data_IF_793090993178
#
_entry.id   IF_793090993178
#
_cell.length_a   1.000
_cell.length_b   1.000
_cell.length_c   1.000
_cell.angle_alpha   90.00
_cell.angle_beta   90.00
_cell.angle_gamma   90.00
#
_symmetry.space_group_name_H-M   'P 1'
#
loop_
_entity.id
_entity.type
_entity.pdbx_description
1 polymer ?
#
# COMPACT_ATOMS: atom_id res chain seq x y z
N UNK A 1 -20.64 -16.59 18.48
CA UNK A 1 -19.72 -17.20 17.71
C UNK A 1 -18.43 -17.36 17.95
N UNK A 2 -17.28 -17.60 17.90
CA UNK A 2 -16.02 -17.82 17.60
C UNK A 2 -15.49 -16.62 16.68
N UNK A 3 -15.32 -15.34 16.96
CA UNK A 3 -14.66 -14.69 15.83
C UNK A 3 -13.69 -15.17 14.78
N UNK A 4 -14.35 -14.97 13.63
CA UNK A 4 -13.69 -15.46 12.31
C UNK A 4 -12.35 -14.80 12.45
N UNK A 5 -11.10 -15.71 12.51
CA UNK A 5 -9.54 -15.51 12.46
C UNK A 5 -9.39 -14.96 10.71
N UNK A 6 -9.09 -14.20 10.47
CA UNK A 6 -8.88 -13.75 8.87
C UNK A 6 -7.15 -14.14 8.56
N UNK A 7 -6.90 -15.02 7.89
CA UNK A 7 -5.52 -15.37 7.58
C UNK A 7 -5.06 -14.79 6.11
N UNK A 8 -4.23 -14.71 5.99
CA UNK A 8 -3.09 -14.30 4.85
C UNK A 8 -2.42 -15.53 4.01
N UNK A 9 -2.48 -16.23 3.13
CA UNK A 9 -2.57 -17.14 3.02
C UNK A 9 -1.68 -16.94 1.27
N UNK A 10 -1.49 -15.67 0.66
CA UNK A 10 -0.37 -15.42 -0.19
C UNK A 10 -0.12 -13.77 -0.37
N UNK A 11 0.42 -12.93 -0.69
CA UNK A 11 0.74 -12.00 -1.14
C UNK A 11 2.11 -11.63 -2.48
N UNK A 12 1.36 -10.27 -3.18
CA UNK A 12 2.44 -10.59 -4.24
C UNK A 12 2.68 -9.16 -4.29
N UNK A 13 3.81 -8.21 -4.47
CA UNK A 13 4.10 -6.94 -4.47
C UNK A 13 5.16 -6.60 -6.17
N UNK A 14 4.93 -5.71 -6.29
CA UNK A 14 5.71 -4.62 -7.27
C UNK A 14 5.81 -3.58 -6.86
N UNK A 15 7.22 -2.76 -6.83
CA UNK A 15 7.89 -1.48 -6.49
C UNK A 15 9.03 -1.48 -6.93
N UNK A 16 9.70 -0.05 -6.88
CA UNK A 16 10.51 0.99 -6.68
C UNK A 16 11.71 -0.18 -6.24
N UNK A 17 11.09 -1.45 -5.64
CA UNK A 17 12.49 -1.97 -5.08
C UNK A 17 12.76 -3.52 -5.95
N UNK A 18 11.89 -3.78 -7.08
CA UNK A 18 11.41 -5.11 -8.14
C UNK A 18 10.26 -5.35 -7.95
N UNK A 19 9.90 -6.69 -8.58
CA UNK A 19 9.15 -7.74 -8.18
C UNK A 19 8.74 -8.47 -7.58
N UNK A 20 8.00 -8.68 -6.98
CA UNK A 20 8.10 -9.75 -6.06
C UNK A 20 8.53 -9.62 -4.49
N UNK A 21 7.90 -10.32 -3.52
CA UNK A 21 8.63 -10.17 -1.85
C UNK A 21 9.82 -10.44 -1.88
N UNK A 22 10.63 -11.14 -2.54
CA UNK A 22 12.31 -11.79 -2.38
C UNK A 22 12.92 -10.39 -2.54
N UNK A 23 12.75 -9.82 -3.76
CA UNK A 23 13.44 -8.46 -4.21
C UNK A 23 13.42 -7.46 -2.93
N UNK A 24 12.03 -7.48 -2.87
CA UNK A 24 11.68 -6.19 -1.84
C UNK A 24 12.62 -6.49 -0.71
N UNK A 25 12.75 -7.52 -0.21
CA UNK A 25 12.64 -8.53 1.19
C UNK A 25 14.90 -7.85 1.10
N UNK A 26 15.25 -8.35 -0.14
CA UNK A 26 16.50 -8.16 0.05
C UNK A 26 17.02 -6.73 -0.30
N UNK A 27 16.23 -5.84 -0.78
CA UNK A 27 16.61 -4.46 -0.82
C UNK A 27 16.24 -3.87 0.47
N UNK A 28 15.35 -4.05 0.97
CA UNK A 28 14.88 -3.52 2.40
C UNK A 28 15.96 -3.63 3.78
N UNK A 29 16.58 -5.24 3.69
CA UNK A 29 17.65 -5.70 4.64
C UNK A 29 19.49 -5.00 4.02
N UNK A 30 19.53 -4.55 2.78
CA UNK A 30 20.36 -4.03 2.15
C UNK A 30 20.25 -2.46 2.39
N UNK A 31 18.85 -1.80 3.39
CA UNK A 31 19.09 -0.90 2.88
C UNK A 31 18.94 0.10 1.83
N UNK A 32 18.18 -0.19 0.76
CA UNK A 32 18.69 -0.16 -0.80
C UNK A 32 17.67 0.79 -1.15
N UNK A 33 17.77 2.15 -1.45
CA UNK A 33 16.55 2.87 -2.30
C UNK A 33 16.41 2.45 -3.25
N UNK A 34 15.06 2.34 -3.90
CA UNK A 34 14.22 2.23 -5.47
C UNK A 34 14.45 3.96 -5.92
N UNK A 35 14.31 4.62 -4.63
CA UNK A 35 13.55 6.22 -5.38
C UNK A 35 15.39 6.87 -6.00
N UNK A 36 15.01 7.17 -7.22
CA UNK A 36 15.91 7.72 -8.28
C UNK A 36 15.01 8.75 -9.19
N UNK A 37 16.06 9.44 -10.17
CA UNK A 37 15.54 9.98 -11.15
C UNK A 37 14.52 9.64 -12.41
N UNK A 38 13.45 10.05 -12.85
CA UNK A 38 12.74 9.38 -13.41
C UNK A 38 13.29 8.28 -14.92
N UNK A 39 12.49 7.44 -15.21
CA UNK A 39 13.42 6.57 -16.01
C UNK A 39 12.36 6.78 -17.75
N UNK A 40 10.87 6.36 -17.29
CA UNK A 40 10.18 6.31 -18.06
C UNK A 40 8.76 7.21 -18.29
N UNK A 41 8.25 8.26 -17.03
CA UNK A 41 7.80 8.75 -17.15
C UNK A 41 7.98 10.68 -17.70
N UNK A 42 7.43 10.08 -18.89
CA UNK A 42 7.74 11.89 -19.69
C UNK A 42 7.13 13.24 -19.05
N UNK A 43 8.28 14.01 -18.27
CA UNK A 43 7.34 15.07 -17.53
C UNK A 43 8.19 16.43 -17.53
N UNK A 44 7.66 17.39 -17.37
CA UNK A 44 8.67 18.73 -16.73
C UNK A 44 9.75 18.34 -15.72
N UNK A 45 9.20 17.52 -14.55
CA UNK A 45 9.82 17.65 -13.38
C UNK A 45 10.91 16.63 -12.71
N UNK A 46 11.97 16.75 -14.23
CA UNK A 46 12.88 15.36 -14.46
C UNK A 46 13.14 15.85 -13.21
N UNK A 47 13.77 17.13 -12.46
CA UNK A 47 14.45 16.83 -11.29
C UNK A 47 14.00 16.23 -10.46
N UNK A 48 12.67 15.78 -9.99
CA UNK A 48 12.11 14.98 -8.83
C UNK A 48 12.68 13.72 -9.12
N UNK A 49 13.02 13.13 -7.98
CA UNK A 49 13.43 11.74 -7.16
C UNK A 49 12.30 10.83 -7.26
N UNK A 50 12.06 10.07 -7.58
CA UNK A 50 10.28 8.94 -7.62
C UNK A 50 10.70 7.54 -7.47
N UNK A 51 10.03 7.19 -6.63
CA UNK A 51 10.10 5.83 -6.81
C UNK A 51 9.05 4.91 -8.17
N UNK A 52 9.86 4.94 -8.93
CA UNK A 52 9.35 4.05 -10.59
C UNK A 52 9.98 2.77 -10.54
N UNK A 53 9.09 2.12 -10.78
CA UNK A 53 8.88 0.74 -10.99
C UNK A 53 9.97 0.75 -12.40
N UNK A 54 11.25 -0.30 -12.15
CA UNK A 54 12.09 -0.64 -13.24
C UNK A 54 12.40 -1.07 -14.51
N UNK A 55 10.75 -1.52 -14.81
CA UNK A 55 10.08 -1.99 -16.16
C UNK A 55 9.13 -1.26 -16.94
N UNK A 56 9.51 -1.18 -17.72
CA UNK A 56 8.74 -0.36 -19.35
C UNK A 56 7.40 -0.54 -19.31
N UNK A 57 6.17 -0.49 -19.78
CA UNK A 57 5.21 -0.69 -20.05
C UNK A 57 5.41 -1.85 -20.88
N UNK A 58 6.32 -1.80 -22.20
CA UNK A 58 6.24 -3.13 -23.32
C UNK A 58 7.19 -4.39 -22.24
N UNK A 59 8.38 -3.92 -21.29
CA UNK A 59 8.93 -5.18 -20.56
C UNK A 59 7.67 -6.03 -19.95
N UNK A 60 6.81 -5.10 -18.96
CA UNK A 60 5.89 -5.80 -18.17
C UNK A 60 4.59 -6.51 -19.06
N UNK A 61 4.11 -5.86 -20.45
CA UNK A 61 3.34 -6.81 -21.52
C UNK A 61 4.31 -7.87 -22.09
N UNK A 62 5.67 -8.03 -22.14
CA UNK A 62 6.12 -8.74 -22.74
C UNK A 62 5.87 -9.91 -21.55
N UNK A 63 6.39 -9.81 -20.36
CA UNK A 63 6.60 -10.43 -19.26
C UNK A 63 4.93 -11.32 -18.68
N UNK A 64 4.12 -10.44 -19.19
CA UNK A 64 2.26 -11.15 -19.08
C UNK A 64 1.65 -11.36 -19.93
N UNK A 65 2.46 -11.33 -21.42
CA UNK A 65 2.24 -12.41 -22.61
C UNK A 65 0.75 -11.11 -23.31
N UNK A 66 1.02 -9.78 -22.72
CA UNK A 66 -0.07 -9.11 -23.71
C UNK A 66 0.54 -8.81 -24.98
N UNK A 67 0.02 -8.45 -26.13
CA UNK A 67 0.62 -8.15 -27.40
C UNK A 67 0.60 -6.57 -27.40
N UNK A 68 1.53 -6.08 -28.05
CA UNK A 68 2.21 -4.85 -28.00
C UNK A 68 1.08 -3.57 -28.49
N UNK A 69 0.42 -4.18 -28.79
CA UNK A 69 -1.15 -3.18 -29.46
C UNK A 69 -1.96 -3.58 -28.25
N UNK A 70 -1.73 -4.20 -27.41
CA UNK A 70 -3.67 -4.00 -26.43
C UNK A 70 -3.16 -3.36 -25.50
N UNK A 71 -4.68 -2.18 -25.49
CA UNK A 71 -4.94 -1.58 -25.00
C UNK A 71 -5.14 -1.61 -23.27
N UNK A 72 -3.58 -1.62 -22.10
CA UNK A 72 -3.52 -1.89 -21.47
C UNK A 72 -2.69 -1.03 -20.21
N UNK A 73 -3.19 -0.47 -19.23
CA UNK A 73 -2.61 1.07 -18.76
C UNK A 73 -1.53 0.43 -17.86
N UNK A 74 -0.76 1.59 -17.13
CA UNK A 74 0.13 1.06 -16.03
C UNK A 74 -0.51 0.09 -14.71
N UNK A 75 -1.09 0.86 -14.32
CA UNK A 75 -1.79 0.54 -13.45
C UNK A 75 -2.89 -1.15 -13.04
N UNK A 76 -2.89 -1.48 -14.47
CA UNK A 76 -3.52 -2.88 -14.55
C UNK A 76 -1.83 -3.62 -14.36
N UNK A 77 -0.93 -3.47 -14.96
CA UNK A 77 -0.23 -4.16 -15.19
C UNK A 77 0.53 -4.49 -14.16
N UNK A 78 1.21 -3.73 -13.39
CA UNK A 78 1.36 -3.85 -11.98
C UNK A 78 0.69 -4.62 -10.97
N UNK A 79 -0.50 -4.52 -11.00
CA UNK A 79 -1.76 -4.88 -10.47
C UNK A 79 -1.56 -6.58 -11.33
N UNK A 80 -1.72 -7.05 -12.84
CA UNK A 80 -1.48 -8.24 -12.91
C UNK A 80 -0.35 -9.04 -12.24
N UNK A 81 1.32 -8.20 -11.84
CA UNK A 81 2.00 -8.81 -11.42
C UNK A 81 1.77 -9.22 -9.70
N UNK A 82 1.52 -8.16 -9.49
CA UNK A 82 1.67 -8.33 -7.67
C UNK A 82 0.39 -9.26 -7.66
N UNK A 83 -0.95 -9.59 -8.09
CA UNK A 83 -2.33 -10.74 -8.15
C UNK A 83 -1.33 -11.59 -8.26
N UNK A 84 -0.65 -12.22 -9.48
CA UNK A 84 -0.48 -13.38 -9.74
C UNK A 84 1.04 -14.41 -9.03
N UNK A 85 1.72 -13.48 -8.50
CA UNK A 85 2.55 -13.79 -7.32
C UNK A 85 1.38 -14.31 -5.99
N UNK A 86 0.45 -13.18 -5.37
CA UNK A 86 -0.07 -13.60 -4.64
C UNK A 86 -1.25 -14.67 -4.78
N UNK A 87 -1.55 -14.75 -5.90
CA UNK A 87 -2.10 -16.07 -6.14
C UNK A 87 -1.38 -17.62 -6.37
N UNK A 88 0.07 -17.28 -7.18
CA UNK A 88 0.63 -18.63 -6.97
C UNK A 88 1.04 -19.02 -5.18
N UNK A 89 1.49 -17.79 -4.51
CA UNK A 89 1.58 -17.99 -3.22
C UNK A 89 0.50 -18.87 -2.66
N UNK A 90 -0.52 -18.13 -2.34
CA UNK A 90 -1.96 -19.01 -1.98
C UNK A 90 -2.04 -20.81 -2.45
N UNK A 91 -1.81 -20.94 -3.40
CA UNK A 91 -1.89 -21.75 -4.01
C UNK A 91 -3.34 -21.77 -4.62
N UNK A 92 -3.74 -20.96 -5.39
CA UNK A 92 -5.04 -21.04 -5.85
C UNK A 92 -5.14 -20.46 -7.35
N UNK A 93 -6.51 -20.83 -7.37
CA UNK A 93 -6.95 -20.35 -8.85
C UNK A 93 -8.72 -19.73 -8.17
N UNK A 94 -8.32 -18.71 -9.30
CA UNK A 94 -9.60 -17.72 -8.95
C UNK A 94 -10.52 -18.47 -10.27
N UNK A 95 -10.83 -19.39 -10.79
CA UNK A 95 -11.55 -20.04 -11.62
C UNK A 95 -12.80 -21.11 -10.71
N UNK A 96 -11.79 -21.55 -9.49
CA UNK A 96 -12.43 -22.51 -8.81
C UNK A 96 -14.25 -22.16 -8.80
N UNK A 97 -15.06 -23.05 -9.44
CA UNK A 97 -16.60 -22.81 -8.95
C UNK A 97 -17.26 -23.10 -8.01
N UNK A 98 -16.35 -23.65 -6.87
CA UNK A 98 -17.27 -24.28 -5.92
C UNK A 98 -17.09 -23.17 -4.88
N UNK A 99 -16.05 -22.11 -5.36
CA UNK A 99 -15.59 -20.92 -3.96
C UNK A 99 -16.13 -19.41 -4.84
N UNK A 100 -16.68 -19.01 -3.40
CA UNK A 100 -17.05 -17.10 -3.87
C UNK A 100 -16.04 -16.46 -3.56
N UNK A 101 -15.57 -16.27 -4.75
CA UNK A 101 -13.85 -15.10 -4.86
C UNK A 101 -14.65 -14.08 -5.16
N UNK A 102 -13.89 -13.18 -4.38
CA UNK A 102 -13.80 -11.48 -4.28
C UNK A 102 -12.54 -10.90 -4.69
N UNK A 103 -12.46 -9.72 -5.76
CA UNK A 103 -11.39 -8.84 -5.90
C UNK A 103 -11.66 -7.64 -5.91
N UNK A 104 -10.64 -6.80 -5.19
CA UNK A 104 -11.01 -5.68 -4.50
C UNK A 104 -9.73 -5.18 -4.63
N UNK A 105 -9.84 -3.93 -5.31
CA UNK A 105 -8.66 -2.84 -5.92
C UNK A 105 -8.53 -1.59 -5.37
N UNK A 106 -7.47 -1.22 -4.66
CA UNK A 106 -7.41 0.37 -3.90
C UNK A 106 -6.82 1.25 -5.70
N UNK A 107 -7.32 2.22 -6.11
CA UNK A 107 -6.81 2.99 -7.13
C UNK A 107 -7.53 4.19 -7.13
N UNK A 108 -6.26 5.06 -7.28
CA UNK A 108 -7.25 6.60 -7.56
C UNK A 108 -6.78 7.41 -8.47
N UNK A 109 -6.18 6.83 -9.54
CA UNK A 109 -5.99 7.73 -11.06
C UNK A 109 -6.32 6.54 -12.40
N UNK A 110 -7.01 5.33 -11.26
CA UNK A 110 -6.79 4.41 -13.15
C UNK A 110 -6.26 4.28 -13.99
N UNK A 111 -6.13 4.95 -15.23
CA UNK A 111 -5.79 5.11 -16.84
C UNK A 111 -4.92 6.16 -16.82
N UNK A 112 -5.17 7.08 -16.00
CA UNK A 112 -4.82 8.60 -16.28
C UNK A 112 -3.22 8.49 -16.92
N UNK A 113 -2.21 7.79 -17.22
CA UNK A 113 -1.04 7.68 -17.53
C UNK A 113 -1.62 7.56 -18.95
N UNK A 114 -2.31 6.95 -19.28
CA UNK A 114 -2.71 6.86 -20.73
C UNK A 114 -3.45 8.07 -21.33
N UNK A 115 -4.68 8.34 -20.80
CA UNK A 115 -5.47 9.24 -20.97
C UNK A 115 -4.62 10.64 -20.81
N UNK A 116 -3.35 10.89 -20.45
CA UNK A 116 -2.89 12.12 -20.76
C UNK A 116 -1.75 12.38 -22.03
N UNK A 117 -1.89 10.95 -22.40
CA UNK A 117 -1.13 10.96 -23.64
C UNK A 117 -1.75 11.03 -24.82
N UNK A 118 -3.27 10.62 -25.01
CA UNK A 118 -3.97 10.10 -25.89
C UNK A 118 -4.93 11.16 -25.98
N UNK A 119 -5.29 12.10 -24.97
CA UNK A 119 -6.26 13.58 -24.76
C UNK A 119 -6.45 13.66 -26.26
N UNK A 120 -5.46 14.19 -26.66
CA UNK A 120 -5.18 15.61 -28.19
C UNK A 120 -5.71 14.23 -28.56
N UNK A 121 -5.22 13.19 -29.05
CA UNK A 121 -5.50 12.20 -30.69
C UNK A 121 -7.63 11.96 -30.07
N UNK A 122 -7.87 11.51 -29.12
CA UNK A 122 -9.04 11.78 -28.61
C UNK A 122 -10.12 12.78 -29.40
N UNK A 123 -9.44 14.24 -29.16
CA UNK A 123 -10.29 15.45 -29.56
C UNK A 123 -9.76 15.65 -31.33
N UNK A 124 -8.91 14.64 -32.12
CA UNK A 124 -8.58 14.96 -33.47
C UNK A 124 -8.66 13.86 -34.08
N UNK A 125 -9.08 12.53 -33.79
CA UNK A 125 -8.86 11.99 -34.39
C UNK A 125 -9.51 10.27 -33.74
N UNK A 126 -9.78 10.41 -32.86
CA UNK A 126 -10.37 9.38 -32.10
C UNK A 126 -9.79 8.13 -31.76
N UNK A 127 -8.25 7.63 -32.01
CA UNK A 127 -7.77 6.33 -32.43
C UNK A 127 -7.80 6.10 -31.82
N UNK A 128 -7.35 6.06 -30.03
CA UNK A 128 -7.05 5.64 -29.38
C UNK A 128 -8.20 5.89 -28.07
N UNK A 129 -9.10 5.85 -28.20
CA UNK A 129 -10.22 5.67 -27.54
C UNK A 129 -10.19 4.50 -26.20
N UNK A 130 -9.90 3.20 -26.57
CA UNK A 130 -9.88 2.08 -25.62
C UNK A 130 -8.92 2.58 -24.78
N UNK A 131 -7.97 3.49 -24.56
CA UNK A 131 -6.98 4.08 -23.69
C UNK A 131 -7.90 5.36 -22.63
N UNK A 132 -8.61 5.83 -23.39
CA UNK A 132 -9.29 7.03 -22.81
C UNK A 132 -10.79 6.23 -22.33
N UNK A 133 -11.43 5.16 -22.42
CA UNK A 133 -12.38 4.16 -21.32
C UNK A 133 -12.06 3.76 -20.29
N UNK A 134 -10.29 3.38 -20.15
CA UNK A 134 -9.65 2.85 -19.28
C UNK A 134 -9.26 3.81 -18.21
N UNK A 135 -9.60 5.14 -18.24
CA UNK A 135 -9.39 6.40 -17.38
C UNK A 135 -10.06 6.52 -16.19
N UNK A 136 -11.26 5.51 -15.65
CA UNK A 136 -11.85 5.81 -14.03
C UNK A 136 -11.39 4.91 -13.94
N UNK A 137 -11.10 4.74 -12.52
CA UNK A 137 -10.65 3.81 -11.49
C UNK A 137 -10.94 2.53 -11.40
N UNK A 138 -12.52 2.49 -11.95
CA UNK A 138 -13.29 0.99 -12.29
C UNK A 138 -12.33 0.09 -13.56
N UNK A 139 -11.61 0.63 -14.49
CA UNK A 139 -11.79 0.13 -15.52
C UNK A 139 -10.16 -0.57 -15.27
N UNK A 140 -9.16 -0.44 -14.61
CA UNK A 140 -8.02 -1.10 -14.40
C UNK A 140 -8.29 -2.39 -13.32
N UNK A 141 -9.47 -1.62 -12.36
CA UNK A 141 -9.72 -3.05 -11.66
C UNK A 141 -10.20 -4.14 -12.37
N UNK A 142 -11.36 -3.65 -13.18
CA UNK A 142 -11.91 -4.69 -14.13
C UNK A 142 -10.83 -5.90 -15.33
N UNK A 143 -10.06 -4.78 -15.71
CA UNK A 143 -8.76 -5.49 -16.26
C UNK A 143 -8.13 -6.06 -15.60
N UNK A 144 -8.02 -6.11 -14.50
CA UNK A 144 -7.14 -7.42 -13.89
C UNK A 144 -7.99 -8.26 -13.16
N UNK A 145 -8.98 -8.29 -12.92
CA UNK A 145 -10.34 -9.07 -12.73
C UNK A 145 -10.31 -10.19 -13.80
N UNK A 146 -10.81 -9.42 -14.93
CA UNK A 146 -10.99 -10.13 -16.29
C UNK A 146 -9.68 -11.23 -17.05
N UNK A 147 -7.94 -10.67 -16.57
CA UNK A 147 -6.93 -11.08 -16.80
C UNK A 147 -6.96 -12.26 -15.88
N UNK A 148 -7.64 -12.58 -14.40
CA UNK A 148 -7.61 -13.83 -13.71
C UNK A 148 -8.87 -14.45 -14.46
N UNK A 149 -9.97 -14.12 -14.80
CA UNK A 149 -11.23 -14.68 -14.81
C UNK A 149 -11.76 -15.10 -13.71
N UNK A 150 -13.07 -15.51 -13.69
CA UNK A 150 -14.40 -15.48 -12.82
C UNK A 150 -14.34 -15.03 -11.47
N UNK A 151 -13.85 -13.63 -10.85
CA UNK A 151 -14.70 -13.61 -9.58
C UNK A 151 -16.04 -13.24 -9.34
N UNK A 152 -16.51 -13.81 -8.79
CA UNK A 152 -17.64 -12.93 -8.09
C UNK A 152 -18.18 -11.83 -7.70
N UNK A 153 -17.03 -11.52 -7.33
CA UNK A 153 -17.73 -9.84 -6.84
C UNK A 153 -16.14 -8.76 -7.38
N UNK A 154 -16.50 -7.69 -7.95
CA UNK A 154 -15.62 -7.08 -8.54
C UNK A 154 -15.88 -5.54 -7.90
N UNK A 155 -14.94 -5.09 -6.72
CA UNK A 155 -15.30 -3.43 -6.89
C UNK A 155 -13.88 -3.38 -6.34
N UNK A 156 -13.94 -1.63 -6.76
CA UNK A 156 -12.73 -0.64 -6.78
C UNK A 156 -13.25 0.28 -5.28
N UNK A 157 -12.08 0.31 -4.69
CA UNK A 157 -12.26 1.36 -3.55
C UNK A 157 -11.33 2.91 -3.65
N UNK A 158 -12.09 3.84 -3.31
CA UNK A 158 -11.02 4.87 -3.73
C UNK A 158 -11.16 6.02 -2.42
N UNK A 159 -10.37 6.04 -1.85
CA UNK A 159 -10.22 6.95 -0.38
C UNK A 159 -8.56 7.32 -0.31
N UNK A 160 -8.20 7.95 -1.12
CA UNK A 160 -6.54 8.58 -1.33
C UNK A 160 -6.15 7.39 -0.75
N UNK A 161 -4.81 7.97 -0.19
CA UNK A 161 -3.71 6.77 0.42
C UNK A 161 -4.08 5.88 0.92
N UNK A 162 -4.96 5.79 1.79
CA UNK A 162 -5.95 4.57 2.75
C UNK A 162 -6.55 3.59 2.01
N UNK A 163 -6.72 3.60 0.45
CA UNK A 163 -7.63 2.81 -0.87
C UNK A 163 -7.29 1.36 -0.41
N UNK A 164 -6.08 0.80 -0.25
CA UNK A 164 -5.59 -0.53 -0.40
C UNK A 164 -5.84 -1.05 1.25
N UNK A 165 -6.02 0.02 2.16
CA UNK A 165 -5.92 -0.22 3.17
C UNK A 165 -6.88 -0.79 3.66
N UNK A 166 -8.22 -0.14 2.92
CA UNK A 166 -9.74 0.21 3.75
C UNK A 166 -10.07 -1.39 2.13
N UNK A 167 -9.74 -1.53 0.83
CA UNK A 167 -9.82 -3.08 0.47
C UNK A 167 -9.42 -4.06 1.43
N UNK A 168 -8.04 -4.31 2.27
CA UNK A 168 -8.21 -5.20 2.65
C UNK A 168 -9.13 -5.30 3.74
N UNK A 169 -9.08 -4.54 4.34
CA UNK A 169 -10.60 -4.15 5.83
C UNK A 169 -11.84 -4.83 5.15
N UNK A 170 -12.24 -4.31 4.20
CA UNK A 170 -13.78 -4.58 3.10
C UNK A 170 -13.38 -5.90 3.23
N UNK A 171 -12.42 -6.75 2.69
CA UNK A 171 -11.81 -7.92 2.34
C UNK A 171 -12.40 -9.02 3.81
N UNK A 172 -11.69 -8.82 4.75
CA UNK A 172 -11.55 -9.10 6.02
C UNK A 172 -13.06 -9.43 6.65
N UNK A 173 -14.46 -7.89 5.82
CA UNK A 173 -15.41 -7.88 6.51
C UNK A 173 -16.16 -8.82 5.82
N UNK A 174 -16.41 -8.93 4.42
CA UNK A 174 -16.90 -9.82 3.29
C UNK A 174 -16.64 -11.08 3.71
N UNK A 175 -15.46 -11.53 4.49
CA UNK A 175 -15.42 -13.34 4.98
C UNK A 175 -16.05 -13.58 6.18
N UNK A 176 -15.79 -12.55 7.16
CA UNK A 176 -16.94 -12.27 8.51
C UNK A 176 -18.37 -12.79 8.29
N UNK A 177 -18.60 -12.16 7.56
CA UNK A 177 -20.29 -12.09 7.12
C UNK A 177 -20.63 -13.30 6.35
N UNK A 178 -19.30 -13.85 5.65
CA UNK A 178 -20.24 -15.18 4.84
C UNK A 178 -20.80 -14.89 3.43
N UNK A 179 -19.98 -13.77 2.84
CA UNK A 179 -20.39 -13.22 1.78
C UNK A 179 -19.55 -13.58 0.65
N UNK A 180 -17.89 -13.79 1.03
CA UNK A 180 -16.87 -14.33 0.15
C UNK A 180 -16.35 -15.44 1.05
N UNK A 181 -15.87 -16.60 0.36
CA UNK A 181 -14.83 -17.65 1.50
C UNK A 181 -13.40 -17.19 0.75
N UNK A 182 -12.90 -16.81 -0.25
CA UNK A 182 -11.79 -16.29 -0.36
C UNK A 182 -11.67 -14.93 -1.21
N UNK A 183 -10.79 -14.00 -0.54
CA UNK A 183 -10.97 -12.32 -1.26
C UNK A 183 -9.55 -11.66 -1.49
N UNK A 184 -9.47 -11.61 -2.83
CA UNK A 184 -7.85 -11.19 -3.20
C UNK A 184 -8.09 -9.66 -3.10
N UNK A 185 -7.50 -8.70 -2.01
CA UNK A 185 -7.41 -7.34 -1.60
C UNK A 185 -6.24 -6.90 -1.89
N UNK A 186 -6.11 -5.35 -2.45
CA UNK A 186 -4.89 -4.85 -2.08
C UNK A 186 -5.05 -3.61 -3.22
N UNK A 187 -3.98 -3.05 -3.79
CA UNK A 187 -4.33 -1.78 -4.55
C UNK A 187 -2.90 -1.86 -5.22
N UNK A 188 -3.33 -0.99 -6.57
CA UNK A 188 -2.34 -0.33 -7.66
C UNK A 188 -2.34 1.08 -8.13
N UNK A 189 -0.99 1.77 -8.27
CA UNK A 189 -1.24 3.14 -8.56
C UNK A 189 0.33 2.98 -9.39
N UNK A 190 0.27 4.31 -10.71
CA UNK A 190 0.88 4.13 -11.32
C UNK A 190 1.84 5.57 -11.16
N UNK A 191 2.84 6.08 -11.99
CA UNK A 191 3.04 7.55 -11.97
C UNK A 191 2.17 8.03 -13.06
N UNK A 192 2.20 9.50 -13.04
CA UNK A 192 1.57 10.18 -13.87
C UNK A 192 2.00 11.86 -13.84
N UNK A 193 1.67 12.60 -14.76
CA UNK A 193 2.00 13.67 -14.76
C UNK A 193 1.13 14.29 -14.17
N UNK A 194 -0.50 14.44 -13.99
CA UNK A 194 -1.02 14.41 -13.33
C UNK A 194 -0.88 14.49 -11.67
N UNK A 195 -0.52 13.31 -11.32
CA UNK A 195 0.06 12.93 -9.67
C UNK A 195 1.56 14.34 -9.60
N UNK A 196 2.30 14.14 -10.27
CA UNK A 196 3.12 15.07 -9.81
C UNK A 196 3.21 16.46 -10.07
N UNK A 197 2.08 17.24 -11.10
CA UNK A 197 1.17 18.37 -11.04
C UNK A 197 1.12 18.40 -10.13
N UNK A 198 -0.19 17.73 -9.50
CA UNK A 198 -1.02 17.82 -8.27
C UNK A 198 -0.09 18.20 -7.39
N UNK A 199 0.83 17.07 -6.95
CA UNK A 199 1.81 17.23 -5.53
C UNK A 199 2.81 17.84 -5.47
N UNK A 200 3.32 18.72 -6.87
CA UNK A 200 4.01 19.91 -6.68
C UNK A 200 3.26 21.11 -6.44
N UNK A 201 2.03 21.22 -7.22
CA UNK A 201 0.98 22.62 -6.89
C UNK A 201 0.98 22.72 -5.13
N UNK A 202 0.88 21.57 -4.39
CA UNK A 202 0.55 21.89 -2.93
C UNK A 202 1.70 21.49 -2.09
N UNK A 203 2.69 21.98 -3.10
CA UNK A 203 4.43 22.75 -2.59
C UNK A 203 4.73 21.55 -1.47
N UNK A 204 5.11 20.26 -1.46
CA UNK A 204 4.89 19.10 -0.46
C UNK A 204 5.79 18.07 -0.96
N UNK A 205 6.61 17.93 -2.55
CA UNK A 205 7.47 16.71 -2.97
C UNK A 205 8.71 17.71 -2.45
N UNK A 206 9.39 16.49 -2.47
CA UNK A 206 11.14 16.80 -1.92
C UNK A 206 11.62 16.35 -3.19
N UNK A 207 13.17 17.35 -3.37
CA UNK A 207 14.13 17.26 -4.26
C UNK A 207 15.27 16.17 -3.85
N UNK A 208 15.00 15.66 -2.80
CA UNK A 208 15.81 14.61 -2.27
C UNK A 208 15.37 13.37 -2.14
N UNK A 209 15.77 12.86 -1.77
CA UNK A 209 14.86 10.95 -1.11
C UNK A 209 14.55 11.89 1.00
N UNK A 210 13.04 11.71 0.49
CA UNK A 210 12.67 12.26 1.59
C UNK A 210 13.31 11.50 3.35
N UNK A 211 13.02 11.82 4.21
CA UNK A 211 13.26 11.70 5.45
C UNK A 211 12.47 11.56 6.42
N UNK A 212 11.73 10.53 6.24
CA UNK A 212 10.39 10.53 7.56
C UNK A 212 10.96 10.40 8.82
N UNK A 213 9.95 11.54 9.84
CA UNK A 213 10.36 11.61 10.71
C UNK A 213 11.84 12.59 11.03
N UNK A 214 12.60 13.12 10.14
CA UNK A 214 13.52 13.78 10.61
C UNK A 214 13.11 15.01 10.79
N UNK A 215 13.83 15.80 11.49
CA UNK A 215 14.39 17.40 11.79
C UNK A 215 13.50 18.46 10.50
N UNK A 216 14.84 17.94 9.65
CA UNK A 216 14.96 18.19 8.49
C UNK A 216 14.26 18.18 7.48
N UNK A 217 13.31 17.62 7.51
CA UNK A 217 12.50 16.67 6.29
C UNK A 217 11.78 17.89 5.41
N UNK A 218 11.23 18.07 4.43
CA UNK A 218 10.95 18.85 3.42
C UNK A 218 9.90 18.31 2.85
N UNK A 219 9.62 17.07 2.77
CA UNK A 219 8.49 16.54 1.72
C UNK A 219 8.54 15.15 1.68
N UNK A 220 7.49 14.62 0.36
CA UNK A 220 7.28 13.33 0.02
C UNK A 220 8.10 12.98 -1.40
N UNK A 221 8.82 11.93 -1.45
CA UNK A 221 8.75 11.59 -3.06
C UNK A 221 7.35 10.24 -3.59
N UNK A 222 6.99 10.98 -4.71
CA UNK A 222 5.92 9.92 -5.19
C UNK A 222 6.42 9.12 -6.08
N UNK A 223 6.18 7.68 -5.67
CA UNK A 223 6.06 6.08 -6.20
C UNK A 223 4.82 5.62 -7.08
N UNK A 224 5.00 4.26 -7.42
CA UNK A 224 4.23 3.84 -8.13
C UNK A 224 4.43 2.05 -7.62
N UNK A 225 3.62 1.50 -7.39
CA UNK A 225 3.64 -0.14 -7.31
C UNK A 225 2.13 -0.45 -7.42
N UNK A 226 2.05 -1.73 -6.76
CA UNK A 226 1.18 -3.16 -6.55
C UNK A 226 1.31 -4.07 -5.31
N UNK A 227 0.23 -4.21 -4.75
CA UNK A 227 0.41 -4.91 -3.89
C UNK A 227 -0.91 -5.67 -3.12
N UNK A 228 -1.31 -7.71 -3.22
CA UNK A 228 -2.50 -7.61 -2.79
C UNK A 228 -2.33 -8.95 -1.91
N UNK A 229 -3.05 -9.24 -1.53
CA UNK A 229 -3.18 -10.26 -0.54
C UNK A 229 -4.61 -10.95 -0.64
N UNK A 230 -4.28 -12.48 -0.34
CA UNK A 230 -5.08 -13.87 -0.22
C UNK A 230 -5.59 -13.84 0.73
N UNK A 231 -6.81 -13.28 1.44
CA UNK A 231 -7.09 -13.48 2.30
C UNK A 231 -8.36 -14.90 2.40
N UNK A 232 -8.95 -15.70 3.60
CA UNK A 232 -9.63 -15.97 3.80
C UNK A 232 -9.42 -16.58 5.43
N UNK A 233 -10.76 -17.47 5.59
CA UNK A 233 -10.85 -17.69 6.97
C UNK A 233 -9.93 -18.63 6.99
N UNK A 234 -9.21 -18.78 8.66
CA UNK A 234 -8.71 -20.13 9.23
C UNK A 234 -8.86 -21.35 9.04
N UNK A 235 -10.56 -21.63 8.74
CA UNK A 235 -11.11 -22.71 8.73
C UNK A 235 -11.07 -22.77 6.98
N UNK A 236 -10.96 -22.19 6.32
CA UNK A 236 -11.10 -22.21 4.68
C UNK A 236 -9.45 -22.32 4.25
N UNK A 237 -8.42 -22.35 4.94
CA UNK A 237 -6.98 -22.39 4.98
C UNK A 237 -6.79 -23.60 5.39
N UNK A 238 -7.33 -24.26 6.24
CA UNK A 238 -7.14 -25.63 6.39
C UNK A 238 -7.65 -26.48 6.16
N UNK A 239 -8.80 -25.70 5.51
CA UNK A 239 -9.43 -27.14 4.22
C UNK A 239 -8.90 -27.26 2.75
N UNK A 240 -8.65 -26.28 2.80
CA UNK A 240 -7.48 -26.33 1.35
C UNK A 240 -6.11 -26.82 1.75
N UNK A 241 -5.75 -27.11 2.97
CA UNK A 241 -4.06 -27.10 2.99
C UNK A 241 -3.66 -26.55 3.12
N UNK A 242 -3.73 -25.05 2.76
CA UNK A 242 -2.29 -24.07 2.93
C UNK A 242 -1.96 -23.45 3.40
N UNK A 243 -1.19 -23.26 3.65
CA UNK A 243 -0.23 -22.38 4.78
C UNK A 243 -0.27 -20.69 4.81
N UNK A 244 -0.58 -20.24 6.08
CA UNK A 244 -0.72 -18.73 6.06
C UNK A 244 0.48 -18.19 6.17
N UNK A 245 0.79 -17.35 5.59
CA UNK A 245 1.55 -16.17 6.28
C UNK A 245 1.87 -15.22 7.38
N UNK A 246 0.44 -15.21 8.16
CA UNK A 246 0.03 -13.76 8.70
C UNK A 246 -1.28 -14.10 8.85
N UNK A 247 -1.88 -13.21 9.76
CA UNK A 247 -3.22 -12.73 10.08
C UNK A 247 -3.70 -11.14 10.15
N UNK A 248 -5.04 -10.55 9.69
CA UNK A 248 -5.42 -9.69 9.90
C UNK A 248 -6.11 -9.49 10.95
N UNK A 249 -5.23 -9.15 12.26
CA UNK A 249 -6.22 -9.27 13.48
C UNK A 249 -7.20 -8.71 13.87
N UNK A 250 -6.70 -6.75 13.70
CA UNK A 250 -7.54 -6.03 13.98
C UNK A 250 -7.59 -4.74 12.80
N UNK A 251 -8.39 -3.80 12.58
CA UNK A 251 -8.64 -2.77 11.56
C UNK A 251 -9.24 -1.59 11.94
N UNK A 252 -9.39 -0.50 11.99
CA UNK A 252 -10.43 0.82 11.40
C UNK A 252 -10.00 2.01 10.64
N UNK A 253 -11.02 2.33 10.32
CA UNK A 253 -10.76 3.68 9.31
C UNK A 253 -11.13 4.55 10.46
N UNK A 254 -10.78 6.06 10.66
CA UNK A 254 -11.53 6.80 11.35
C UNK A 254 -10.80 8.52 10.60
N UNK A 255 -12.29 9.07 9.80
CA UNK A 255 -12.06 10.60 9.59
C UNK A 255 -11.64 11.71 10.45
N UNK A 256 -11.00 12.58 10.45
CA UNK A 256 -10.93 13.37 11.33
C UNK A 256 -11.61 14.79 11.06
N UNK A 257 -11.64 14.78 9.63
CA UNK A 257 -12.77 16.10 9.15
C UNK A 257 -11.99 17.33 9.27
N UNK A 258 -10.91 17.80 9.64
CA UNK A 258 -10.09 18.50 9.46
C UNK A 258 -9.94 19.36 8.23
N UNK A 259 -9.38 19.04 7.34
CA UNK A 259 -8.40 20.09 6.46
C UNK A 259 -8.40 18.79 4.82
N UNK A 260 -8.59 19.10 4.23
CA UNK A 260 -8.79 18.32 2.76
C UNK A 260 -7.28 17.76 2.44
N UNK A 261 -6.26 18.00 2.85
CA UNK A 261 -4.83 18.06 2.36
C UNK A 261 -4.16 17.78 3.40
N UNK A 262 -4.43 18.20 4.79
CA UNK A 262 -3.51 18.27 6.18
C UNK A 262 -4.40 17.68 7.30
N UNK A 263 -4.10 16.61 8.23
CA UNK A 263 -4.46 16.33 9.18
C UNK A 263 -4.54 17.03 10.65
N UNK A 264 -5.42 16.61 11.26
CA UNK A 264 -5.68 18.03 12.29
C UNK A 264 -4.27 17.92 12.95
N UNK A 265 -3.97 18.72 13.83
CA UNK A 265 -2.06 19.52 14.89
C UNK A 265 -2.09 18.48 15.63
N UNK A 266 -3.30 17.96 16.48
CA UNK A 266 -3.35 16.86 17.67
C UNK A 266 -3.35 15.29 16.93
N UNK A 267 -3.64 15.04 15.74
CA UNK A 267 -3.25 14.24 15.31
C UNK A 267 -4.21 12.75 15.83
N UNK A 268 -5.66 13.56 15.85
CA UNK A 268 -6.75 12.92 16.21
C UNK A 268 -7.36 11.71 15.12
N UNK A 269 -7.52 11.93 14.13
CA UNK A 269 -7.60 10.78 13.05
C UNK A 269 -7.04 9.71 13.21
N UNK A 270 -5.82 10.16 13.36
CA UNK A 270 -4.67 8.93 13.45
C UNK A 270 -4.88 8.24 14.85
N UNK A 271 -4.79 9.07 16.09
CA UNK A 271 -5.00 8.21 17.28
C UNK A 271 -6.08 7.47 17.01
N UNK A 272 -7.41 7.83 16.91
CA UNK A 272 -8.49 7.16 16.59
C UNK A 272 -8.10 5.97 15.79
N UNK A 273 -8.12 5.94 14.86
CA UNK A 273 -7.82 4.80 13.58
C UNK A 273 -6.76 3.75 14.56
N UNK A 274 -6.22 4.08 14.75
CA UNK A 274 -4.87 3.45 15.61
C UNK A 274 -5.28 2.59 16.82
N UNK A 275 -6.02 3.44 18.02
CA UNK A 275 -6.72 3.17 19.02
C UNK A 275 -7.93 1.98 18.90
N UNK A 276 -9.25 2.30 17.41
CA UNK A 276 -10.15 1.26 17.26
C UNK A 276 -9.23 0.03 16.47
N UNK A 277 -7.83 0.05 15.47
CA UNK A 277 -7.61 -1.07 15.27
C UNK A 277 -6.83 -1.94 16.63
N UNK A 278 -6.27 -1.46 17.42
CA UNK A 278 -6.09 -2.58 19.00
C UNK A 278 -7.80 -2.81 19.72
N UNK A 279 -8.63 -2.34 19.20
CA UNK A 279 -9.18 -2.83 19.91
C UNK A 279 -10.29 -3.92 19.22
N UNK A 280 -10.19 -4.03 18.33
CA UNK A 280 -10.84 -4.75 17.15
C UNK A 280 -10.31 -5.80 17.53
N UNK A 281 -8.29 -5.73 17.10
CA UNK A 281 -7.64 -7.12 17.70
C UNK A 281 -7.92 -7.71 18.95
N UNK A 282 -8.40 -7.02 19.95
CA UNK A 282 -8.55 -7.38 21.69
C UNK A 282 -6.94 -7.21 22.19
N UNK A 283 -6.01 -6.12 21.76
CA UNK A 283 -4.65 -5.96 22.10
C UNK A 283 -4.25 -5.13 22.61
N UNK A 284 -3.55 -4.59 24.25
CA UNK A 284 -3.41 -3.37 24.20
C UNK A 284 -1.83 -2.66 23.30
N UNK A 285 -1.84 -1.61 23.79
CA UNK A 285 -0.26 -1.06 23.11
C UNK A 285 0.86 -1.53 23.07
N UNK A 286 1.06 -2.45 24.69
CA UNK A 286 2.50 -2.94 24.78
C UNK A 286 2.17 -4.15 24.12
N UNK A 287 1.33 -4.64 23.40
CA UNK A 287 1.63 -5.91 22.38
C UNK A 287 2.31 -6.06 21.54
N UNK A 288 1.90 -4.18 20.89
CA UNK A 288 2.36 -3.95 19.07
C UNK A 288 4.21 -4.47 19.53
N UNK A 289 4.32 -5.10 18.26
CA UNK A 289 6.17 -5.16 18.44
C UNK A 289 6.91 -3.99 17.55
N UNK A 290 6.29 -3.46 16.66
CA UNK A 290 6.54 -2.41 15.25
C UNK A 290 5.50 -2.05 14.62
N UNK A 291 5.64 -0.64 14.95
CA UNK A 291 4.85 0.34 14.08
C UNK A 291 5.41 0.97 12.39
N UNK A 292 4.66 0.01 11.44
CA UNK A 292 5.01 0.79 10.52
C UNK A 292 4.30 2.09 9.93
N UNK A 293 5.00 2.81 9.92
CA UNK A 293 4.22 4.21 9.82
C UNK A 293 3.92 4.97 8.57
N UNK A 294 2.78 6.30 7.99
CA UNK A 294 2.78 6.49 7.11
C UNK A 294 3.53 7.13 6.91
N UNK A 295 4.27 8.03 7.49
CA UNK A 295 5.52 8.17 7.55
C UNK A 295 6.28 9.31 6.24
N UNK A 296 5.49 10.34 5.67
CA UNK A 296 5.63 10.95 4.45
C UNK A 296 6.57 11.13 4.26
N UNK A 297 7.22 11.94 5.37
CA UNK A 297 8.54 12.95 5.20
C UNK A 297 8.24 14.29 5.29
N UNK A 298 6.87 14.73 5.35
CA UNK A 298 6.16 16.23 5.20
C UNK A 298 5.97 16.63 6.40
N UNK A 299 6.45 18.00 6.90
CA UNK A 299 5.91 18.82 7.82
C UNK A 299 4.87 18.09 8.83
N UNK A 300 3.73 18.50 8.42
CA UNK A 300 2.24 18.07 9.39
C UNK A 300 2.16 16.53 9.68
N UNK A 301 1.95 15.72 8.43
CA UNK A 301 2.16 14.31 8.66
C UNK A 301 2.84 13.78 9.61
N UNK A 302 4.31 13.87 9.55
CA UNK A 302 5.07 13.08 10.14
C UNK A 302 4.73 13.75 11.88
N UNK A 303 4.73 15.29 12.17
CA UNK A 303 4.51 15.64 13.42
C UNK A 303 3.14 15.12 14.23
N UNK A 304 2.11 15.23 13.03
CA UNK A 304 0.60 15.05 13.63
C UNK A 304 0.83 13.29 13.83
N UNK A 305 0.89 12.67 12.96
CA UNK A 305 1.39 10.95 13.44
C UNK A 305 2.37 11.07 14.46
N UNK A 306 3.56 11.34 14.52
CA UNK A 306 4.30 11.06 15.91
C UNK A 306 3.21 11.59 17.13
N UNK A 307 2.59 12.96 17.43
CA UNK A 307 2.00 12.89 18.27
C UNK A 307 0.74 11.95 18.34
N UNK A 308 0.03 11.36 17.89
CA UNK A 308 -0.88 10.14 17.97
C UNK A 308 -0.49 8.76 17.75
N UNK A 309 0.49 8.29 17.81
CA UNK A 309 1.91 7.70 18.35
C UNK A 309 2.00 7.89 20.09
N UNK A 310 2.31 8.95 20.43
CA UNK A 310 2.94 9.25 21.33
C UNK A 310 1.18 9.63 22.45
N UNK A 311 0.51 10.20 22.18
CA UNK A 311 -1.00 9.80 23.07
C UNK A 311 -1.57 8.18 23.10
N UNK A 312 -1.09 7.61 22.01
CA UNK A 312 -1.69 6.18 21.91
C UNK A 312 -0.60 5.15 23.03
N UNK A 313 0.81 5.13 22.86
CA UNK A 313 1.70 4.89 23.25
C UNK A 313 2.30 4.92 24.60
N UNK A 314 2.28 5.91 25.03
CA UNK A 314 2.96 7.12 26.35
C UNK A 314 4.33 6.58 26.32
N UNK A 315 4.55 6.19 27.59
CA UNK A 315 6.13 5.82 27.60
C UNK A 315 6.30 5.01 26.53
N UNK A 316 6.04 3.69 26.68
CA UNK A 316 5.99 2.48 26.02
C UNK A 316 6.07 2.46 24.32
N UNK A 317 6.63 3.61 23.58
CA UNK A 317 6.39 3.25 22.21
C UNK A 317 7.40 2.57 21.54
N UNK A 318 6.76 1.53 20.47
CA UNK A 318 7.36 0.04 20.25
C UNK A 318 8.21 1.29 18.98
N UNK A 319 8.98 0.22 18.40
CA UNK A 319 10.05 0.61 17.23
C UNK A 319 9.01 1.03 16.26
N UNK A 320 9.29 2.33 15.69
CA UNK A 320 8.53 3.24 14.52
C UNK A 320 9.44 3.22 13.36
N UNK A 321 9.14 2.84 11.67
CA UNK A 321 9.61 3.52 10.72
C UNK A 321 8.77 3.41 9.87
N UNK A 322 8.81 4.66 8.68
CA UNK A 322 8.62 4.38 7.10
C UNK A 322 9.30 3.67 6.06
N UNK A 323 8.67 3.36 5.09
CA UNK A 323 9.49 2.83 4.17
C UNK A 323 9.11 3.54 2.42
N UNK A 324 9.19 4.54 3.15
CA UNK A 324 8.57 5.71 1.82
C UNK A 324 10.05 6.47 0.99
N UNK A 325 10.63 6.40 2.04
CA UNK A 325 12.53 6.50 1.67
C UNK A 325 12.75 5.45 0.68
N UNK A 326 12.18 4.33 0.88
CA UNK A 326 12.89 3.51 -0.27
C UNK A 326 12.32 3.06 -1.55
N UNK A 327 10.85 3.52 -1.52
CA UNK A 327 10.40 2.92 -2.55
C UNK A 327 9.23 4.30 -3.17
N UNK A 328 9.30 5.35 -2.57
CA UNK A 328 8.39 6.64 -2.68
C UNK A 328 6.82 6.28 -1.45
N UNK A 329 6.13 7.46 -1.92
CA UNK A 329 4.70 6.89 -1.29
C UNK A 329 3.78 6.61 -2.78
N UNK A 330 3.79 5.24 -2.92
CA UNK A 330 2.81 5.02 -3.33
C UNK A 330 0.86 5.05 -3.60
N UNK A 331 0.98 5.97 -3.45
CA UNK A 331 -0.56 6.75 -3.12
C UNK A 331 -1.70 5.19 -2.63
N UNK A 332 -2.36 4.98 -3.73
CA UNK A 332 -3.65 4.01 -3.06
C UNK A 332 -2.96 2.42 -3.04
N UNK A 333 -2.10 2.14 -3.37
CA UNK A 333 -1.58 1.26 -3.16
C UNK A 333 -0.85 1.44 -1.99
N UNK A 334 -0.43 2.12 -1.37
CA UNK A 334 0.20 2.33 0.10
C UNK A 334 -0.02 1.46 0.97
N UNK A 335 -1.48 1.05 1.27
CA UNK A 335 -1.72 0.60 2.50
C UNK A 335 -1.21 -1.27 2.33
N UNK A 336 -1.85 -1.80 1.17
CA UNK A 336 -1.43 -3.22 0.89
C UNK A 336 0.24 -3.14 0.80
N UNK A 337 0.91 -2.43 0.22
CA UNK A 337 2.39 -2.45 -0.05
C UNK A 337 3.32 -2.74 1.31
N UNK A 338 2.54 -1.79 2.46
CA UNK A 338 3.00 -2.11 3.78
C UNK A 338 2.47 -2.66 4.46
N UNK A 339 1.57 -3.24 4.09
CA UNK A 339 0.75 -4.55 4.60
C UNK A 339 1.75 -5.90 4.79
N UNK A 340 2.02 -6.12 3.22
CA UNK A 340 3.44 -6.96 3.22
C UNK A 340 4.56 -6.76 3.15
N UNK A 341 5.30 -5.48 3.35
CA UNK A 341 6.32 -5.11 4.27
C UNK A 341 6.29 -5.45 6.10
N UNK A 342 5.17 -5.13 6.42
CA UNK A 342 4.91 -5.60 7.10
C UNK A 342 4.95 -7.52 7.74
N UNK A 343 4.33 -8.07 6.85
CA UNK A 343 4.37 -9.93 6.97
C UNK A 343 5.57 -10.28 7.08
N UNK A 344 6.64 -9.63 5.87
CA UNK A 344 8.04 -9.49 5.74
C UNK A 344 8.80 -9.29 7.05
N UNK A 345 8.75 -8.38 7.82
CA UNK A 345 9.20 -7.69 9.05
C UNK A 345 8.81 -9.07 10.55
N UNK A 346 7.73 -9.48 10.01
CA UNK A 346 6.98 -11.13 10.94
C UNK A 346 7.73 -12.26 10.60
N UNK A 347 7.97 -12.42 9.40
CA UNK A 347 8.35 -13.77 8.69
C UNK A 347 9.65 -13.69 8.87
N UNK A 348 10.41 -12.81 8.65
CA UNK A 348 12.18 -12.84 9.04
C UNK A 348 12.69 -12.19 9.98
N UNK A 349 11.66 -11.26 11.06
CA UNK A 349 11.97 -10.96 12.39
C UNK A 349 13.00 -9.64 12.17
N UNK A 350 12.85 -9.12 11.22
CA UNK A 350 13.86 -7.62 10.59
C UNK A 350 13.11 -6.29 11.12
N UNK A 351 13.63 -5.26 11.35
CA UNK A 351 12.86 -3.86 11.39
C UNK A 351 13.02 -3.11 9.82
N UNK A 352 12.57 -2.51 9.25
CA UNK A 352 13.06 -2.00 8.18
C UNK A 352 13.57 -0.46 8.58
N UNK A 353 14.21 -0.18 8.23
CA UNK A 353 15.19 1.07 8.72
C UNK A 353 14.58 2.46 7.94
N UNK A 354 14.31 3.95 8.67
CA UNK A 354 13.61 5.30 8.56
C UNK A 354 15.55 5.46 7.81
N UNK A 355 15.49 4.87 6.26
CA UNK A 355 16.75 5.60 5.84
C UNK A 355 16.51 7.36 5.71
N UNK A 356 17.82 7.56 5.32
CA UNK A 356 18.02 9.15 5.72
C UNK A 356 17.75 10.06 7.12
N UNK A 357 16.76 9.72 8.21
CA UNK A 357 17.03 10.36 9.50
C UNK A 357 18.47 10.46 9.82
N UNK A 358 18.21 11.30 10.09
CA UNK A 358 19.47 12.36 11.16
C UNK A 358 19.72 13.08 12.34
N UNK A 359 18.58 13.74 12.56
CA UNK A 359 17.77 14.61 13.75
C UNK A 359 16.38 14.50 14.29
N UNK A 360 16.31 14.03 15.04
CA UNK A 360 14.92 13.75 16.06
C UNK A 360 14.41 15.26 15.82
N UNK A 361 12.45 15.12 15.49
CA UNK A 361 11.81 16.24 16.06
C UNK A 361 12.01 16.27 17.20
N UNK A 362 11.82 17.58 17.60
CA UNK A 362 12.00 17.91 19.21
C UNK A 362 10.65 17.92 19.85
N UNK A 363 9.67 18.26 19.27
CA UNK A 363 8.41 17.55 20.26
C UNK A 363 7.80 16.03 20.23
N UNK A 364 8.97 15.07 19.72
CA UNK A 364 8.88 13.67 19.73
C UNK A 364 9.73 13.09 20.56
N UNK A 365 9.16 12.41 21.83
CA UNK A 365 9.89 11.26 22.66
C UNK A 365 10.46 10.30 22.14
N UNK A 366 10.55 9.93 21.03
CA UNK A 366 10.80 8.59 20.19
C UNK A 366 11.76 9.05 18.57
N UNK A 367 12.47 8.30 18.41
CA UNK A 367 13.78 8.22 16.95
C UNK A 367 12.83 7.28 16.40
N UNK A 368 13.15 6.87 15.06
CA UNK A 368 12.47 6.06 14.14
C UNK A 368 13.87 4.95 14.20
N UNK A 369 13.40 4.21 13.14
CA UNK A 369 14.63 2.51 13.50
C UNK A 369 15.58 2.59 12.40
N UNK A 370 17.15 2.84 13.43
CA UNK A 370 17.89 2.82 12.53
C UNK A 370 18.29 1.74 12.37
N UNK A 371 18.20 0.47 13.42
CA UNK A 371 19.21 -0.79 13.54
C UNK A 371 18.09 -1.62 13.04
N UNK A 372 18.31 -2.36 11.83
CA UNK A 372 17.34 -3.43 11.31
C UNK A 372 17.06 -4.50 12.18
N UNK A 373 17.83 -4.52 13.70
CA UNK A 373 17.19 -5.89 14.50
C UNK A 373 16.47 -5.69 15.78
N UNK A 374 15.51 -6.39 16.05
CA UNK A 374 14.47 -6.10 16.69
C UNK A 374 15.00 -6.66 18.00
N UNK A 375 14.96 -5.94 19.21
CA UNK A 375 15.08 -6.36 20.68
C UNK A 375 14.12 -7.67 21.30
N UNK A 376 13.30 -7.96 20.48
CA UNK A 376 12.30 -8.91 20.73
C UNK A 376 11.55 -9.61 19.42
N UNK A 377 10.97 -10.83 19.18
CA UNK A 377 10.56 -11.31 18.20
C UNK A 377 9.57 -10.36 17.78
N UNK A 378 9.05 -10.02 16.14
CA UNK A 378 8.02 -9.32 15.90
C UNK A 378 6.65 -10.59 15.52
N UNK A 379 5.37 -10.21 16.20
CA UNK A 379 4.61 -10.96 16.35
C UNK A 379 3.54 -9.73 16.33
N UNK A 380 3.05 -8.75 16.55
CA UNK A 380 2.45 -8.04 15.78
C UNK A 380 2.84 -6.41 15.41
N UNK A 381 2.42 -5.91 14.07
CA UNK A 381 2.54 -4.81 13.30
C UNK A 381 1.53 -4.19 13.38
N UNK A 382 1.53 -2.67 13.84
CA UNK A 382 0.46 -1.67 13.52
C UNK A 382 0.81 -0.95 12.38
N UNK A 383 0.08 -1.42 11.08
CA UNK A 383 0.52 -0.46 9.68
C UNK A 383 -0.71 0.47 9.79
N UNK A 384 -0.23 1.92 9.08
CA UNK A 384 -0.96 3.27 9.48
C UNK A 384 -0.57 3.27 7.69
N UNK A 385 -1.97 3.81 7.47
CA UNK A 385 -2.28 4.09 5.90
C UNK A 385 -2.94 5.96 6.22
N UNK A 386 -2.73 7.15 6.39
CA UNK A 386 -3.80 8.32 6.22
C UNK A 386 -3.43 8.80 4.75
N UNK A 387 -4.75 9.44 4.74
CA UNK A 387 -5.00 9.77 3.33
C UNK A 387 -5.59 11.11 3.51
N UNK A 388 -5.33 12.18 2.42
CA UNK A 388 -5.82 13.09 2.18
C UNK A 388 -7.45 13.07 2.30
N UNK A 389 -8.26 14.32 2.87
CA UNK A 389 -9.63 14.12 3.20
C UNK A 389 -9.81 13.70 4.53
N UNK A 390 -8.70 13.29 5.39
CA UNK A 390 -8.71 12.62 6.48
C UNK A 390 -9.39 11.39 6.74
N UNK A 391 -8.97 10.55 6.16
CA UNK A 391 -9.53 9.04 5.37
C UNK A 391 -8.37 8.22 6.50
N UNK A 392 -8.30 8.24 7.62
CA UNK A 392 -7.13 7.61 8.50
C UNK A 392 -7.73 5.86 8.71
N UNK A 393 -6.25 4.97 7.88
CA UNK A 393 -6.62 3.88 8.25
C UNK A 393 -5.79 2.65 9.37
N UNK A 394 -5.91 1.93 10.14
CA UNK A 394 -4.81 1.30 10.34
C UNK A 394 -5.41 -0.50 10.57
N UNK A 395 -4.88 -0.88 10.67
CA UNK A 395 -4.66 -2.69 10.13
C UNK A 395 -3.25 -2.90 11.10
N UNK A 396 -4.01 -4.02 12.42
CA UNK A 396 -2.79 -4.63 13.12
C UNK A 396 -2.81 -6.10 12.27
N UNK A 397 -1.45 -6.32 12.11
CA UNK A 397 -1.12 -7.84 11.27
C UNK A 397 -0.31 -8.34 12.32
N UNK A 398 -0.45 -9.75 12.16
CA UNK A 398 0.41 -10.33 12.92
C UNK A 398 0.44 -12.19 12.97
N UNK A 399 1.30 -12.36 13.94
CA UNK A 399 2.10 -13.82 13.34
C UNK A 399 0.97 -14.51 13.45
N UNK A 400 0.81 -15.82 12.81
CA UNK A 400 0.18 -17.12 13.34
C UNK A 400 0.73 -17.65 14.45
#
# INVERSE_FOLDING_TARGET
>A
MKATDIHVTGAGIISALGAGRQATLEALKNKQSGVTPLRYLTTLHTHLPVGEVKYSNQDMKEMLHFQPHDAVVRSTLLGIIAVKEALSQACFDSRDPALRVAFISGITVGGMDQAELWYQDLLENDSKNDYIELNDCGGATEQIADYFGDFNMVSTVVTACSSSANTIMLGADLIKENRADIVVAGGCECLSRYHLNGFNTLMILDTEICKPFDRDRTGINLGEGAGYLVLESAEMAQKRGVQSIGKISGYCNACDAFHQTASSPDGLGAFLAMKGALEHAGLKPENIDYINAHGTGTPNNDLTEGIAIMNLFGEHIPPVSSIKSYLGHTTSAAGSVEAIISLLAIEHNFLPVSLNFRHPIEEHSFVPVTDPNPARPIRHVLSNSFGFGGNNSAIVISKI
#
